data_IF_257168278930
#
_entry.id   IF_257168278930
#
_cell.length_a   1.000
_cell.length_b   1.000
_cell.length_c   1.000
_cell.angle_alpha   90.00
_cell.angle_beta   90.00
_cell.angle_gamma   90.00
#
_symmetry.space_group_name_H-M   'P 1'
#
loop_
_entity.id
_entity.type
_entity.pdbx_description
1 polymer ?
#
# COMPACT_ATOMS: atom_id res chain seq x y z
N UNK A 1 33.81 59.10 18.42
CA UNK A 1 33.68 57.82 17.76
C UNK A 1 32.89 56.47 18.26
N UNK A 2 31.75 56.39 17.17
CA UNK A 2 30.97 55.43 17.52
C UNK A 2 30.99 54.04 16.69
N UNK A 3 30.93 53.05 17.19
CA UNK A 3 31.34 51.92 16.90
C UNK A 3 30.18 51.53 16.18
N UNK A 4 30.23 51.09 14.84
CA UNK A 4 28.72 50.08 14.27
C UNK A 4 29.24 48.78 14.60
N UNK A 5 28.10 47.86 15.46
CA UNK A 5 28.17 46.73 15.27
C UNK A 5 27.28 45.55 14.08
N UNK A 6 27.92 44.99 12.99
CA UNK A 6 27.34 44.48 12.76
C UNK A 6 26.99 43.05 12.58
N UNK A 7 25.37 42.78 12.89
CA UNK A 7 25.13 41.69 13.29
C UNK A 7 24.78 40.84 12.05
N UNK A 8 25.89 39.88 11.45
CA UNK A 8 25.47 38.41 10.01
C UNK A 8 24.25 37.77 11.19
N UNK A 9 23.04 37.69 10.30
CA UNK A 9 22.11 36.22 10.50
C UNK A 9 22.88 35.67 9.59
N UNK A 10 23.09 34.50 10.44
CA UNK A 10 23.06 33.15 9.90
C UNK A 10 21.85 32.31 9.64
N UNK A 11 21.56 32.46 7.71
CA UNK A 11 20.01 31.48 7.32
C UNK A 11 20.53 30.30 7.12
N UNK A 12 20.59 29.42 8.01
CA UNK A 12 20.75 28.13 8.64
C UNK A 12 19.18 27.23 7.52
N UNK A 13 19.75 27.24 6.34
CA UNK A 13 18.80 26.79 5.03
C UNK A 13 18.72 24.81 5.87
N UNK A 14 17.78 24.34 6.05
CA UNK A 14 17.36 23.13 6.79
C UNK A 14 16.56 22.22 5.52
N UNK A 15 17.71 22.14 4.24
CA UNK A 15 17.13 20.95 3.34
C UNK A 15 16.40 19.56 3.76
N UNK A 16 15.24 19.95 4.03
CA UNK A 16 14.76 18.59 4.42
C UNK A 16 15.38 17.15 2.76
N UNK A 17 15.82 16.72 3.19
CA UNK A 17 16.16 15.46 2.70
C UNK A 17 14.68 14.60 1.89
N UNK A 18 13.60 14.63 1.16
CA UNK A 18 12.71 14.09 0.79
C UNK A 18 13.74 12.69 0.23
N UNK A 19 13.15 11.79 1.30
CA UNK A 19 13.66 10.37 0.22
C UNK A 19 13.14 10.41 -0.37
N UNK A 20 13.61 10.13 -1.88
CA UNK A 20 13.62 10.02 -3.04
C UNK A 20 12.41 8.06 -3.55
N UNK A 21 11.15 8.46 -3.05
CA UNK A 21 10.82 6.68 -3.51
C UNK A 21 11.39 6.61 -4.98
N UNK A 22 10.81 5.39 -4.92
CA UNK A 22 11.54 4.41 -6.27
C UNK A 22 10.76 4.71 -7.01
N UNK A 23 11.30 5.38 -8.41
CA UNK A 23 10.61 5.22 -9.41
C UNK A 23 9.87 3.97 -9.88
N UNK A 24 8.83 3.95 -10.25
CA UNK A 24 8.28 2.91 -11.57
C UNK A 24 9.04 2.93 -12.18
N UNK A 25 10.07 1.63 -12.35
CA UNK A 25 10.66 1.86 -13.74
C UNK A 25 10.72 1.85 -15.29
N UNK A 26 10.72 2.51 -16.01
CA UNK A 26 10.13 3.43 -17.13
C UNK A 26 10.09 2.86 -18.43
N UNK A 27 10.78 1.33 -18.73
CA UNK A 27 10.74 0.50 -19.83
C UNK A 27 10.98 -0.85 -19.45
N UNK A 28 11.78 -1.02 -18.22
CA UNK A 28 12.54 -2.30 -18.75
C UNK A 28 12.03 -3.05 -17.02
N UNK A 29 11.46 -3.92 -17.32
CA UNK A 29 11.13 -5.04 -16.00
C UNK A 29 12.14 -4.99 -15.10
N UNK A 30 12.07 -4.93 -13.46
CA UNK A 30 12.83 -5.38 -12.65
C UNK A 30 13.01 -6.21 -11.73
N UNK A 31 13.51 -7.08 -11.80
CA UNK A 31 13.69 -8.27 -11.01
C UNK A 31 14.29 -7.86 -9.29
N UNK A 32 13.14 -8.13 -8.38
CA UNK A 32 14.09 -8.04 -6.93
C UNK A 32 14.32 -6.72 -6.63
N UNK A 33 14.12 -5.77 -7.35
CA UNK A 33 14.39 -4.20 -7.53
C UNK A 33 13.39 -3.66 -5.61
N UNK A 34 13.96 -2.49 -5.82
CA UNK A 34 13.20 -1.91 -4.67
C UNK A 34 12.00 -0.98 -5.05
N UNK A 35 10.44 -1.85 -4.00
CA UNK A 35 9.43 -1.40 -4.22
C UNK A 35 9.39 0.38 -4.39
N UNK A 36 8.76 0.50 -6.03
CA UNK A 36 7.90 2.38 -5.73
C UNK A 36 7.05 2.27 -4.77
N UNK A 37 6.86 3.89 -4.02
CA UNK A 37 5.80 3.74 -3.27
C UNK A 37 4.34 4.09 -4.40
N UNK A 38 3.36 5.03 -3.75
CA UNK A 38 3.67 4.88 -1.92
C UNK A 38 3.35 3.33 -1.12
N UNK A 39 4.05 3.75 0.28
CA UNK A 39 3.97 2.68 0.90
C UNK A 39 2.82 2.66 2.21
N UNK A 40 2.38 1.80 3.06
CA UNK A 40 2.24 0.47 3.07
C UNK A 40 1.53 0.16 1.16
N UNK A 41 1.57 -0.87 0.76
CA UNK A 41 1.40 -1.01 -0.42
C UNK A 41 -0.52 -1.41 -0.96
N UNK A 42 -0.79 -1.73 -0.30
CA UNK A 42 -2.20 -1.72 0.40
C UNK A 42 -2.79 -0.29 1.23
N UNK A 43 -4.25 0.16 1.12
CA UNK A 43 -4.32 0.92 2.08
C UNK A 43 -4.10 0.94 3.50
N UNK A 44 -3.99 1.77 4.72
CA UNK A 44 -3.72 1.82 5.53
C UNK A 44 -4.24 1.00 6.79
N UNK A 45 -5.82 0.77 5.88
CA UNK A 45 -6.35 -0.28 7.04
C UNK A 45 -6.87 -1.37 6.48
N UNK A 46 -5.99 -1.83 5.42
CA UNK A 46 -6.08 -3.41 5.20
C UNK A 46 -5.37 -4.50 5.97
N UNK A 47 -5.99 -5.56 5.55
CA UNK A 47 -5.82 -6.47 7.09
C UNK A 47 -4.11 -6.91 6.98
N UNK A 48 -3.17 -6.85 5.94
CA UNK A 48 -1.86 -7.02 6.23
C UNK A 48 -1.36 -5.61 7.04
N UNK A 49 -1.73 -4.54 7.02
CA UNK A 49 -1.34 -3.07 7.42
C UNK A 49 -1.80 -2.97 9.27
N UNK A 50 -3.05 -3.68 9.33
CA UNK A 50 -3.81 -3.85 10.57
C UNK A 50 -2.83 -3.81 11.57
N UNK A 51 -2.51 -2.69 13.08
CA UNK A 51 -2.23 -2.79 14.42
C UNK A 51 -3.39 -4.25 15.12
N UNK A 52 -2.69 -4.67 15.82
CA UNK A 52 -3.34 -6.50 16.25
C UNK A 52 -2.59 -6.12 17.86
N UNK A 53 -2.38 -5.61 18.06
CA UNK A 53 -1.56 -5.25 19.39
C UNK A 53 -2.26 -5.27 20.51
N UNK A 54 -3.36 -4.70 20.16
CA UNK A 54 -4.85 -4.87 21.04
C UNK A 54 -5.82 -5.53 20.91
N UNK A 55 -5.59 -6.77 20.06
CA UNK A 55 -6.67 -7.68 19.63
C UNK A 55 -7.01 -8.54 20.17
N UNK A 56 -8.11 -8.77 21.07
CA UNK A 56 -8.13 -10.01 21.89
C UNK A 56 -7.49 -10.99 21.79
N UNK A 57 -7.32 -12.25 22.67
CA UNK A 57 -6.70 -13.35 22.44
C UNK A 57 -8.16 -14.18 22.36
N UNK A 58 -7.59 -15.43 21.03
CA UNK A 58 -9.47 -16.54 21.16
C UNK A 58 -9.15 -17.19 22.36
N UNK A 59 -10.45 -17.51 22.80
CA UNK A 59 -10.48 -18.59 24.11
C UNK A 59 -9.52 -20.23 23.60
N UNK A 60 -9.41 -20.56 22.98
CA UNK A 60 -8.67 -22.24 22.25
C UNK A 60 -7.27 -21.62 21.54
N UNK A 61 -6.77 -20.38 22.02
CA UNK A 61 -5.33 -20.06 21.47
C UNK A 61 -4.16 -20.80 21.89
N UNK A 62 -4.45 -21.39 23.10
CA UNK A 62 -3.46 -22.58 23.74
C UNK A 62 -3.57 -24.17 23.25
N UNK A 63 -4.83 -24.32 22.88
CA UNK A 63 -5.48 -25.63 22.19
C UNK A 63 -4.85 -25.34 20.38
N UNK A 64 -5.06 -24.45 19.79
CA UNK A 64 -4.05 -24.23 18.73
C UNK A 64 -2.59 -24.16 18.45
N UNK A 65 -2.17 -23.32 19.63
CA UNK A 65 -0.54 -23.31 19.63
C UNK A 65 0.09 -25.14 19.86
N UNK A 66 -0.67 -25.74 21.09
CA UNK A 66 -0.84 -27.23 21.18
C UNK A 66 -0.76 -28.27 20.24
N UNK A 67 -1.69 -27.68 19.26
CA UNK A 67 -1.76 -28.22 18.03
C UNK A 67 -0.71 -28.29 17.25
N UNK A 68 -0.13 -26.90 16.74
CA UNK A 68 1.24 -27.17 16.26
C UNK A 68 2.75 -27.03 16.79
N UNK A 69 2.73 -27.43 18.03
CA UNK A 69 3.41 -27.94 18.85
C UNK A 69 4.20 -26.82 19.27
N UNK A 70 4.26 -26.48 20.90
CA UNK A 70 4.40 -25.16 21.88
C UNK A 70 6.28 -25.51 21.33
N UNK A 71 6.85 -26.27 20.95
CA UNK A 71 8.38 -26.08 20.75
C UNK A 71 8.72 -25.71 19.31
N UNK A 72 7.83 -25.81 18.50
CA UNK A 72 8.26 -25.63 17.47
C UNK A 72 8.96 -24.14 17.06
N UNK A 73 9.92 -24.05 16.46
CA UNK A 73 11.01 -22.94 16.01
C UNK A 73 10.42 -22.18 15.00
N UNK A 74 10.55 -20.92 15.60
CA UNK A 74 10.25 -19.91 14.31
C UNK A 74 11.70 -20.72 13.05
N UNK A 75 11.49 -20.13 11.92
CA UNK A 75 12.00 -20.47 10.63
C UNK A 75 12.08 -19.65 9.74
N UNK A 76 13.33 -18.63 8.82
CA UNK A 76 12.97 -17.79 7.86
C UNK A 76 12.72 -18.25 6.75
N UNK A 77 12.10 -18.49 5.86
CA UNK A 77 12.25 -19.23 4.75
C UNK A 77 11.94 -18.22 3.67
N UNK A 78 13.65 -17.87 3.62
CA UNK A 78 13.77 -16.72 2.81
C UNK A 78 14.97 -17.07 2.99
N UNK A 79 15.85 -16.35 1.88
CA UNK A 79 17.65 -15.87 1.53
C UNK A 79 17.99 -15.71 0.02
N UNK A 80 19.30 -16.04 -0.21
CA UNK A 80 19.82 -15.73 -1.33
C UNK A 80 19.99 -16.62 -2.13
N UNK A 81 20.48 -16.93 -2.54
CA UNK A 81 21.23 -18.38 -3.36
C UNK A 81 21.40 -19.29 -2.70
N UNK A 82 20.72 -20.67 -3.11
CA UNK A 82 21.25 -21.80 -2.37
C UNK A 82 22.81 -21.96 -1.54
N UNK A 83 23.64 -21.52 -2.92
CA UNK A 83 25.03 -21.42 -3.16
C UNK A 83 25.37 -20.37 -4.42
N UNK A 84 26.50 -19.50 -4.05
CA UNK A 84 27.05 -18.63 -4.54
C UNK A 84 26.90 -18.71 -6.26
N UNK A 85 26.28 -18.30 -7.00
CA UNK A 85 26.02 -18.61 -8.64
C UNK A 85 25.17 -19.94 -8.71
N UNK A 86 24.22 -20.33 -7.64
CA UNK A 86 23.34 -21.51 -7.99
C UNK A 86 22.12 -20.56 -8.58
N UNK A 87 21.52 -21.40 -9.43
CA UNK A 87 19.85 -21.38 -9.93
C UNK A 87 18.88 -21.02 -8.63
N UNK A 88 19.17 -22.25 -8.09
CA UNK A 88 18.04 -22.45 -6.95
C UNK A 88 18.49 -21.56 -5.99
N UNK A 89 17.44 -21.02 -5.25
CA UNK A 89 17.36 -19.71 -4.21
C UNK A 89 16.38 -19.79 -2.87
N UNK A 90 16.62 -18.95 -2.12
CA UNK A 90 15.20 -19.23 -1.18
C UNK A 90 14.75 -18.34 -0.61
N UNK A 91 13.49 -18.22 -0.58
CA UNK A 91 12.02 -16.63 -0.69
C UNK A 91 12.31 -16.47 -2.31
N UNK A 92 10.78 -15.93 -2.17
CA UNK A 92 9.97 -15.38 -3.22
C UNK A 92 10.77 -14.56 -4.28
N UNK A 93 10.88 -14.43 -5.59
CA UNK A 93 11.53 -13.09 -6.40
C UNK A 93 9.82 -12.48 -6.73
N UNK A 94 10.39 -11.77 -7.03
CA UNK A 94 9.30 -10.76 -7.53
C UNK A 94 9.49 -9.53 -8.80
N UNK A 95 8.79 -9.49 -9.67
CA UNK A 95 8.94 -8.66 -10.97
C UNK A 95 8.22 -7.35 -10.80
N UNK A 96 8.81 -5.95 -11.06
CA UNK A 96 8.40 -5.08 -10.88
C UNK A 96 8.22 -4.76 -12.09
N UNK A 97 7.14 -3.95 -12.74
CA UNK A 97 6.88 -3.56 -14.33
C UNK A 97 6.04 -2.46 -14.39
N UNK A 98 5.65 -1.28 -15.49
CA UNK A 98 4.56 -0.11 -15.59
C UNK A 98 3.81 -0.46 -16.33
N UNK A 99 3.17 0.62 -16.53
CA UNK A 99 1.57 0.29 -17.74
C UNK A 99 1.98 -0.11 -18.95
N UNK A 100 3.20 -0.08 -19.32
CA UNK A 100 3.33 -0.27 -21.12
C UNK A 100 4.01 -1.82 -21.07
N UNK A 101 3.88 -3.05 -20.28
CA UNK A 101 4.54 -4.09 -20.36
C UNK A 101 3.47 -4.74 -20.89
N UNK A 102 3.50 -5.71 -21.35
CA UNK A 102 2.29 -6.25 -22.66
C UNK A 102 1.67 -7.38 -21.55
N UNK A 103 0.62 -7.25 -21.56
CA UNK A 103 -0.30 -8.23 -21.13
C UNK A 103 -0.89 -9.68 -21.62
N UNK A 104 -0.40 -10.64 -20.77
CA UNK A 104 0.03 -12.06 -21.79
C UNK A 104 -1.38 -12.74 -20.79
N UNK A 105 -1.99 -13.81 -22.33
CA UNK A 105 -2.97 -14.73 -21.68
C UNK A 105 -2.25 -16.28 -20.84
N UNK A 106 -3.08 -16.58 -19.85
CA UNK A 106 -2.61 -17.71 -18.89
C UNK A 106 -3.58 -18.94 -19.09
N UNK A 107 -3.15 -20.18 -19.12
CA UNK A 107 -3.63 -21.22 -19.08
C UNK A 107 -3.62 -21.73 -18.43
N UNK A 108 -4.80 -21.57 -17.38
CA UNK A 108 -4.82 -22.21 -15.49
C UNK A 108 -5.60 -23.77 -15.67
N UNK A 109 -5.03 -24.45 -14.57
CA UNK A 109 -5.53 -25.20 -14.20
C UNK A 109 -6.98 -25.61 -13.39
N UNK A 110 -7.10 -24.27 -12.39
CA UNK A 110 -8.22 -24.30 -11.44
C UNK A 110 -8.72 -22.70 -12.09
N UNK A 111 -8.93 -22.50 -13.36
CA UNK A 111 -9.46 -21.27 -14.32
C UNK A 111 -10.76 -20.86 -13.35
N UNK A 112 -11.96 -21.57 -13.04
CA UNK A 112 -13.20 -20.83 -12.42
C UNK A 112 -13.14 -19.90 -10.82
N UNK A 113 -11.33 -20.15 -10.52
CA UNK A 113 -10.95 -19.55 -9.44
C UNK A 113 -9.85 -18.65 -9.63
N UNK A 114 -9.27 -18.49 -10.81
CA UNK A 114 -8.70 -17.58 -11.49
C UNK A 114 -8.81 -16.24 -12.13
N UNK A 115 -8.43 -15.16 -11.97
CA UNK A 115 -8.43 -13.88 -12.87
C UNK A 115 -8.12 -13.81 -14.37
N UNK A 116 -8.35 -13.28 -15.14
CA UNK A 116 -7.60 -13.16 -16.22
C UNK A 116 -8.65 -14.07 -17.24
N UNK A 117 -9.59 -14.58 -16.86
CA UNK A 117 -10.29 -15.66 -17.91
C UNK A 117 -11.17 -15.71 -18.43
N UNK A 118 -11.82 -16.14 -19.83
CA UNK A 118 -13.37 -15.98 -20.01
C UNK A 118 -13.81 -16.99 -19.69
N UNK A 119 -15.19 -16.61 -18.16
CA UNK A 119 -15.75 -17.55 -17.76
C UNK A 119 -16.66 -18.57 -18.60
N UNK A 120 -17.08 -17.86 -19.76
CA UNK A 120 -17.72 -18.84 -20.91
C UNK A 120 -17.02 -19.97 -21.29
N UNK A 121 -15.87 -19.56 -21.75
CA UNK A 121 -15.13 -20.86 -22.48
C UNK A 121 -13.88 -20.94 -21.55
N UNK A 122 -13.68 -20.74 -20.12
CA UNK A 122 -12.49 -21.08 -19.15
C UNK A 122 -11.08 -20.84 -19.88
N UNK A 123 -10.88 -19.80 -20.97
CA UNK A 123 -9.94 -19.73 -21.62
C UNK A 123 -9.17 -18.26 -21.00
N UNK A 124 -7.87 -18.22 -20.88
CA UNK A 124 -7.27 -17.57 -20.66
C UNK A 124 -7.31 -15.89 -21.54
N UNK A 125 -7.58 -14.58 -21.15
CA UNK A 125 -7.57 -13.78 -21.89
C UNK A 125 -5.93 -12.41 -21.74
N UNK A 126 -5.50 -11.50 -21.99
CA UNK A 126 -4.65 -11.06 -22.37
C UNK A 126 -4.92 -10.51 -20.55
N UNK A 127 -4.21 -10.88 -19.64
CA UNK A 127 -4.71 -9.85 -18.50
C UNK A 127 -2.74 -9.64 -17.64
N UNK A 128 -2.29 -10.65 -17.79
CA UNK A 128 -1.20 -11.32 -16.74
C UNK A 128 -0.15 -10.08 -17.55
N UNK A 129 0.42 -9.69 -16.71
CA UNK A 129 1.94 -8.48 -17.53
C UNK A 129 3.04 -9.07 -17.30
N UNK A 130 3.19 -10.40 -17.98
CA UNK A 130 4.68 -11.36 -17.68
C UNK A 130 5.87 -10.48 -18.59
N UNK A 131 7.11 -10.12 -17.69
CA UNK A 131 8.11 -10.24 -17.98
C UNK A 131 8.60 -10.80 -18.90
N UNK A 132 9.15 -10.81 -20.39
CA UNK A 132 9.71 -11.48 -21.28
C UNK A 132 11.01 -12.33 -20.58
N UNK A 133 11.74 -11.81 -19.50
CA UNK A 133 12.43 -12.60 -18.77
C UNK A 133 12.41 -13.20 -18.01
N UNK A 134 11.12 -13.26 -17.63
CA UNK A 134 10.98 -14.71 -16.49
C UNK A 134 10.19 -15.90 -17.42
N UNK A 135 10.36 -16.09 -18.53
CA UNK A 135 10.46 -17.12 -19.33
C UNK A 135 11.90 -17.84 -19.59
N UNK A 136 13.00 -17.08 -19.45
CA UNK A 136 14.39 -17.41 -19.94
C UNK A 136 15.42 -17.26 -18.92
N UNK A 137 15.34 -15.76 -17.81
CA UNK A 137 16.41 -16.03 -17.20
C UNK A 137 15.70 -16.44 -15.83
N UNK A 138 16.91 -16.72 -15.00
CA UNK A 138 17.04 -17.55 -13.84
C UNK A 138 16.51 -16.26 -12.60
N UNK A 139 15.88 -16.61 -11.69
CA UNK A 139 15.52 -15.71 -10.33
C UNK A 139 14.30 -14.43 -10.65
N UNK A 140 13.31 -15.12 -11.18
CA UNK A 140 12.12 -14.71 -11.84
C UNK A 140 10.97 -14.85 -11.32
N UNK A 141 11.47 -16.37 -11.36
CA UNK A 141 10.07 -17.53 -10.78
C UNK A 141 10.70 -17.99 -9.44
N UNK A 142 9.94 -18.60 -8.58
CA UNK A 142 10.38 -19.35 -7.07
C UNK A 142 10.90 -20.45 -7.81
N UNK A 143 11.96 -20.97 -6.62
CA UNK A 143 12.77 -21.66 -7.00
C UNK A 143 14.00 -21.33 -7.70
N UNK A 144 14.18 -20.41 -8.13
CA UNK A 144 15.05 -19.79 -8.90
C UNK A 144 15.06 -20.26 -10.65
N UNK A 145 14.31 -21.68 -11.31
CA UNK A 145 14.72 -21.90 -12.72
C UNK A 145 14.07 -20.75 -13.09
N UNK A 146 14.12 -20.45 -14.65
CA UNK A 146 13.37 -19.77 -15.30
C UNK A 146 12.00 -20.41 -15.93
N UNK A 147 11.30 -19.82 -15.85
CA UNK A 147 9.70 -20.06 -16.97
C UNK A 147 9.81 -21.20 -17.49
N UNK A 148 10.50 -21.32 -18.52
CA UNK A 148 10.73 -22.53 -19.42
C UNK A 148 11.48 -23.73 -19.15
N UNK A 149 11.60 -23.82 -17.61
CA UNK A 149 12.20 -24.83 -17.03
C UNK A 149 10.99 -25.74 -16.51
N UNK A 150 10.30 -26.62 -16.60
CA UNK A 150 8.77 -27.29 -15.91
C UNK A 150 9.47 -28.04 -14.69
N UNK A 151 9.30 -27.67 -13.62
CA UNK A 151 9.61 -27.93 -12.27
C UNK A 151 8.02 -27.99 -11.48
N UNK A 152 7.04 -27.85 -12.00
CA UNK A 152 5.20 -27.78 -11.44
C UNK A 152 5.29 -28.77 -10.22
N UNK A 153 5.75 -30.25 -10.74
CA UNK A 153 5.95 -31.29 -9.71
C UNK A 153 6.50 -31.52 -8.67
N UNK A 154 8.00 -30.47 -8.77
CA UNK A 154 8.99 -30.51 -7.27
C UNK A 154 8.35 -28.77 -6.44
N UNK A 155 7.99 -27.85 -6.78
CA UNK A 155 7.67 -26.58 -6.64
C UNK A 155 6.93 -26.02 -6.45
N UNK A 156 6.51 -25.06 -5.83
CA UNK A 156 5.27 -23.89 -5.94
C UNK A 156 5.39 -23.08 -6.86
N UNK A 157 6.39 -23.05 -7.48
CA UNK A 157 6.67 -21.96 -8.84
C UNK A 157 5.95 -20.63 -8.65
N UNK A 158 5.88 -19.64 -7.91
CA UNK A 158 5.19 -18.01 -7.91
C UNK A 158 5.94 -17.33 -8.65
N UNK A 159 5.40 -17.14 -9.57
CA UNK A 159 5.22 -15.62 -10.13
C UNK A 159 4.83 -14.54 -9.48
N UNK A 160 5.18 -13.58 -8.97
CA UNK A 160 4.62 -12.29 -7.99
C UNK A 160 4.87 -11.09 -9.29
N UNK A 161 4.02 -10.22 -9.65
CA UNK A 161 4.21 -9.20 -10.73
C UNK A 161 3.59 -7.91 -9.81
N UNK A 162 4.64 -6.93 -9.75
CA UNK A 162 3.89 -5.64 -9.04
C UNK A 162 3.71 -4.47 -10.26
N UNK A 163 2.60 -4.26 -10.78
CA UNK A 163 2.46 -3.50 -11.63
C UNK A 163 2.00 -2.01 -10.78
N UNK A 164 3.71 -0.80 -10.98
CA UNK A 164 4.08 -0.10 -10.14
C UNK A 164 3.22 1.55 -10.57
N UNK A 165 2.85 1.47 -11.86
CA UNK A 165 1.93 3.03 -12.43
C UNK A 165 0.50 2.50 -12.38
N UNK A 166 0.13 1.15 -12.12
CA UNK A 166 -1.75 1.08 -12.44
C UNK A 166 -1.68 0.76 -10.85
N UNK A 167 -0.25 0.44 -10.31
CA UNK A 167 -1.14 0.05 -8.53
C UNK A 167 -1.88 -1.50 -8.25
N UNK A 168 -1.20 -2.04 -9.35
CA UNK A 168 -2.13 -3.70 -9.45
C UNK A 168 -0.91 -4.79 -8.90
N UNK A 169 -1.62 -5.92 -8.83
CA UNK A 169 -0.64 -7.01 -8.13
C UNK A 169 -1.31 -8.19 -8.32
N UNK A 170 -0.59 -8.70 -9.28
CA UNK A 170 -0.57 -9.99 -10.19
C UNK A 170 0.28 -11.18 -9.36
N UNK A 171 -0.35 -12.47 -9.63
CA UNK A 171 0.24 -12.99 -8.52
C UNK A 171 -0.14 -14.25 -9.52
N UNK A 172 0.85 -15.72 -9.29
CA UNK A 172 0.18 -17.17 -10.23
C UNK A 172 1.11 -17.51 -9.18
N UNK A 173 0.46 -18.83 -9.20
CA UNK A 173 0.68 -20.06 -8.77
C UNK A 173 1.09 -21.30 -9.98
N UNK A 174 2.31 -22.21 -9.56
CA UNK A 174 2.38 -23.16 -10.47
C UNK A 174 2.68 -23.23 -11.95
N UNK A 175 3.82 -22.10 -11.85
CA UNK A 175 3.53 -21.42 -13.48
C UNK A 175 4.71 -22.14 -14.50
N UNK A 176 4.51 -22.43 -15.87
CA UNK A 176 5.85 -22.80 -16.50
C UNK A 176 5.09 -21.94 -18.02
N UNK A 177 6.08 -22.02 -18.82
CA UNK A 177 5.97 -21.47 -20.37
C UNK A 177 6.27 -22.71 -21.36
N UNK A 178 5.57 -23.10 -22.16
CA UNK A 178 5.70 -24.45 -22.88
C UNK A 178 6.24 -23.77 -24.47
N UNK A 179 6.97 -22.96 -24.24
CA UNK A 179 7.90 -21.58 -25.60
C UNK A 179 6.79 -21.29 -26.42
N UNK A 180 5.04 -21.62 -26.35
CA UNK A 180 4.48 -20.66 -27.18
C UNK A 180 3.32 -19.84 -25.98
N UNK A 181 2.84 -20.35 -25.00
CA UNK A 181 1.73 -19.71 -23.69
C UNK A 181 2.36 -20.34 -22.61
N UNK A 182 1.59 -19.77 -21.58
CA UNK A 182 2.04 -19.35 -20.01
C UNK A 182 0.92 -20.42 -19.66
N UNK A 183 1.64 -21.44 -18.56
CA UNK A 183 0.50 -22.14 -17.92
C UNK A 183 0.47 -21.87 -16.42
N UNK A 184 -0.41 -22.35 -15.39
CA UNK A 184 -0.52 -21.85 -14.24
C UNK A 184 -1.34 -22.63 -13.74
N UNK A 185 -1.39 -23.24 -12.18
CA UNK A 185 -2.25 -23.80 -11.36
C UNK A 185 -3.05 -22.79 -11.35
N UNK A 186 -3.30 -21.35 -11.15
CA UNK A 186 -4.13 -20.72 -10.45
C UNK A 186 -3.31 -19.10 -10.88
N UNK A 187 -3.87 -17.86 -10.54
CA UNK A 187 -3.96 -16.49 -10.78
C UNK A 187 -4.93 -16.02 -9.79
N UNK A 188 -4.26 -14.98 -9.84
CA UNK A 188 -4.99 -13.71 -8.60
C UNK A 188 -4.52 -12.26 -9.06
N UNK A 189 -5.68 -11.59 -9.26
CA UNK A 189 -5.34 -9.93 -9.33
C UNK A 189 -5.46 -9.47 -7.96
N UNK A 190 -4.72 -8.10 -7.87
CA UNK A 190 -5.20 -7.23 -6.31
C UNK A 190 -4.95 -5.75 -6.96
N UNK A 191 -6.31 -4.89 -6.75
CA UNK A 191 -5.88 -3.66 -6.73
C UNK A 191 -5.38 -3.04 -5.33
N UNK A 192 -3.83 -2.56 -5.40
CA UNK A 192 -3.54 -2.31 -4.18
C UNK A 192 -4.14 -0.91 -3.86
N UNK A 193 -5.56 -0.43 -3.84
CA UNK A 193 -6.02 1.08 -3.77
C UNK A 193 -6.83 0.29 -3.25
N UNK A 194 -7.52 -0.89 -2.99
CA UNK A 194 -8.25 -1.45 -2.50
C UNK A 194 -8.38 -2.26 -1.35
N UNK A 195 -9.56 -2.49 -0.57
CA UNK A 195 -9.30 -3.59 0.53
C UNK A 195 -10.55 -4.64 0.14
N UNK A 196 -10.40 -5.17 -1.20
CA UNK A 196 -11.09 -6.32 -1.95
C UNK A 196 -10.37 -7.20 -1.50
N UNK A 197 -11.58 -8.18 -1.25
CA UNK A 197 -10.80 -9.60 -1.33
C UNK A 197 -11.35 -10.92 -2.31
N UNK A 198 -10.87 -11.68 -2.46
CA UNK A 198 -10.84 -12.71 -3.61
C UNK A 198 -12.73 -13.17 -2.86
N UNK A 199 -13.37 -13.33 -4.04
CA UNK A 199 -14.92 -14.41 -4.00
C UNK A 199 -14.70 -15.20 -2.53
N UNK A 200 -15.34 -15.47 -1.89
CA UNK A 200 -15.29 -16.15 -0.82
C UNK A 200 -15.34 -17.71 -1.54
N UNK A 201 -14.58 -18.91 -1.35
CA UNK A 201 -14.12 -20.43 -1.31
C UNK A 201 -13.37 -19.86 -2.98
N UNK A 202 -12.96 -18.64 -3.76
CA UNK A 202 -11.92 -18.74 -3.87
C UNK A 202 -10.30 -18.88 -3.52
N UNK A 203 -9.71 -20.04 -4.29
CA UNK A 203 -8.19 -19.49 -3.59
C UNK A 203 -7.30 -18.08 -4.44
N UNK A 204 -6.51 -18.14 -4.70
CA UNK A 204 -5.36 -17.18 -4.88
C UNK A 204 -4.30 -17.66 -5.88
N UNK A 205 -3.07 -17.23 -5.51
CA UNK A 205 -1.30 -17.83 -5.86
C UNK A 205 -1.23 -18.36 -4.61
N UNK A 206 -2.06 -18.12 -3.19
CA UNK A 206 -1.83 -18.45 -2.23
C UNK A 206 -2.85 -19.26 -1.69
N UNK A 207 -2.70 -20.33 -0.86
CA UNK A 207 -3.82 -21.38 -0.59
C UNK A 207 -5.09 -20.73 0.20
N UNK A 208 -4.90 -19.52 1.11
CA UNK A 208 -5.26 -18.61 2.14
C UNK A 208 -6.55 -17.75 0.69
N UNK A 209 -6.42 -17.69 -0.29
CA UNK A 209 -6.81 -16.53 -1.56
C UNK A 209 -6.56 -15.46 -1.12
N UNK A 210 -5.49 -15.04 -0.22
CA UNK A 210 -4.46 -13.69 0.37
C UNK A 210 -3.52 -12.95 -0.74
N UNK A 211 -3.20 -12.03 -1.14
CA UNK A 211 -1.98 -11.72 -1.68
C UNK A 211 -0.85 -12.11 -0.88
N UNK A 212 0.33 -12.82 -1.65
CA UNK A 212 1.46 -13.46 -0.92
C UNK A 212 2.26 -12.06 -0.85
N UNK A 213 2.34 -11.40 -1.62
CA UNK A 213 3.39 -10.30 -1.77
C UNK A 213 3.79 -9.39 -0.51
N UNK A 214 2.17 -8.43 0.22
CA UNK A 214 2.61 -8.05 0.97
C UNK A 214 2.50 -8.33 2.33
N UNK A 215 2.40 -9.74 2.52
CA UNK A 215 2.97 -10.67 3.68
C UNK A 215 4.35 -11.12 3.74
N UNK A 216 4.90 -10.50 2.65
CA UNK A 216 6.57 -11.11 2.76
C UNK A 216 7.70 -10.80 3.50
N UNK A 217 8.71 -10.64 4.23
CA UNK A 217 9.74 -9.77 4.62
C UNK A 217 10.21 -9.45 3.82
N UNK A 218 10.63 -8.23 3.78
CA UNK A 218 11.98 -7.63 2.93
C UNK A 218 12.73 -7.02 3.41
N UNK A 219 14.01 -7.53 2.67
CA UNK A 219 15.45 -6.73 3.08
C UNK A 219 15.37 -5.24 3.11
N UNK A 220 14.66 -4.10 2.48
CA UNK A 220 14.77 -3.21 1.89
C UNK A 220 14.15 -2.31 2.96
N UNK A 221 13.10 -3.35 4.11
CA UNK A 221 12.34 -2.78 5.52
C UNK A 221 13.46 -2.94 6.83
N UNK A 222 13.50 -4.72 6.29
CA UNK A 222 14.72 -5.12 7.50
C UNK A 222 15.33 -4.54 8.02
N UNK A 223 16.67 -4.10 6.89
CA UNK A 223 17.98 -3.46 7.13
C UNK A 223 18.33 -2.25 6.24
N UNK A 224 17.06 -1.54 6.18
CA UNK A 224 17.45 -0.16 6.09
C UNK A 224 16.31 0.72 7.09
N UNK A 225 17.72 1.31 7.90
CA UNK A 225 18.25 2.50 9.21
C UNK A 225 16.95 3.62 9.03
N UNK A 226 16.91 3.94 8.06
CA UNK A 226 15.49 5.13 8.12
C UNK A 226 14.47 4.41 8.35
N UNK A 227 14.00 3.40 8.21
CA UNK A 227 12.81 2.23 8.57
C UNK A 227 12.67 1.78 10.31
N UNK A 228 11.97 2.33 10.96
CA UNK A 228 12.43 2.34 12.43
C UNK A 228 11.32 1.31 12.63
N UNK A 229 10.17 0.72 11.76
CA UNK A 229 8.69 -0.07 12.34
C UNK A 229 8.71 -0.45 11.41
N UNK A 230 8.49 -2.10 10.70
CA UNK A 230 7.90 -2.43 9.60
C UNK A 230 6.38 -2.40 9.55
N UNK A 231 5.73 -1.77 8.73
CA UNK A 231 4.23 -1.67 9.07
C UNK A 231 3.16 -2.99 8.52
N UNK A 232 3.39 -3.78 8.41
CA UNK A 232 3.10 -5.17 8.22
C UNK A 232 2.94 -6.77 8.71
N UNK A 233 2.35 -7.23 8.54
CA UNK A 233 1.90 -8.61 9.18
C UNK A 233 2.88 -9.60 8.14
N UNK A 234 3.63 -10.70 8.62
CA UNK A 234 4.44 -11.42 7.69
C UNK A 234 3.16 -12.65 7.57
N UNK A 235 3.49 -13.17 6.23
CA UNK A 235 2.70 -14.89 5.66
C UNK A 235 3.60 -15.98 6.90
N UNK A 236 2.42 -16.53 7.17
CA UNK A 236 3.50 -18.29 8.02
C UNK A 236 2.09 -19.14 7.28
N UNK A 237 3.13 -20.48 7.68
CA UNK A 237 3.08 -21.76 7.17
C UNK A 237 2.56 -22.09 8.29
N UNK A 238 1.81 -23.70 8.14
CA UNK A 238 1.61 -24.78 9.33
C UNK A 238 1.30 -25.85 8.49
N UNK A 239 1.90 -26.88 9.30
CA UNK A 239 1.48 -28.59 8.46
C UNK A 239 -0.38 -28.67 8.14
N UNK A 240 -0.96 -28.04 9.07
CA UNK A 240 -2.29 -28.47 8.59
C UNK A 240 -3.52 -27.18 9.02
N UNK A 241 -4.36 -27.18 8.40
CA UNK A 241 -5.35 -26.06 8.69
C UNK A 241 -6.53 -26.96 8.90
N UNK A 242 -7.78 -25.84 9.28
CA UNK A 242 -9.15 -26.24 9.12
C UNK A 242 -9.93 -25.24 8.78
N UNK A 243 -10.67 -25.40 7.55
CA UNK A 243 -11.36 -24.21 6.95
C UNK A 243 -10.59 -22.71 6.54
N UNK A 244 -10.74 -21.76 6.97
CA UNK A 244 -10.30 -20.26 6.96
C UNK A 244 -11.54 -19.42 7.25
N UNK A 245 -11.00 -18.28 8.14
CA UNK A 245 -11.84 -17.08 8.97
C UNK A 245 -10.90 -15.66 7.90
N UNK A 246 -11.65 -14.64 8.24
CA UNK A 246 -11.66 -13.80 7.82
C UNK A 246 -9.73 -13.06 8.01
N UNK A 247 -9.05 -12.63 7.38
CA UNK A 247 -9.12 -12.05 5.75
C UNK A 247 -9.28 -13.29 4.37
N UNK A 248 -9.04 -14.45 4.95
CA UNK A 248 -8.66 -15.39 3.77
C UNK A 248 -10.27 -15.19 3.35
N UNK A 249 -10.27 -16.19 1.85
CA UNK A 249 -11.33 -16.52 1.01
C UNK A 249 -11.61 -17.87 1.21
N UNK A 250 -10.24 -18.41 1.35
CA UNK A 250 -10.42 -19.95 0.86
C UNK A 250 -10.03 -21.06 2.06
N UNK A 251 -9.96 -22.48 1.92
CA UNK A 251 -9.74 -23.36 2.70
C UNK A 251 -9.12 -23.96 1.84
N UNK A 252 -7.33 -24.54 2.35
CA UNK A 252 -6.94 -25.97 1.85
C UNK A 252 -6.66 -26.91 2.84
N UNK A 253 -7.48 -27.22 4.03
CA UNK A 253 -7.68 -28.05 4.92
C UNK A 253 -9.15 -28.36 5.67
N UNK A 254 -9.18 -29.58 6.15
CA UNK A 254 -10.43 -29.85 7.20
C UNK A 254 -9.56 -30.60 8.34
N UNK A 255 -8.55 -30.36 8.87
CA UNK A 255 -8.06 -31.21 9.99
C UNK A 255 -8.50 -30.59 11.74
N UNK A 256 -9.55 -31.23 12.21
CA UNK A 256 -9.89 -30.71 13.14
C UNK A 256 -8.29 -30.42 14.39
N UNK A 257 -9.19 -29.62 15.16
CA UNK A 257 -8.17 -28.66 15.96
C UNK A 257 -6.98 -28.30 15.34
N UNK A 258 -6.81 -27.79 13.69
CA UNK A 258 -6.04 -27.44 13.52
C UNK A 258 -6.65 -25.81 13.11
N UNK A 259 -5.81 -24.79 12.97
CA UNK A 259 -6.00 -23.33 12.51
C UNK A 259 -6.92 -23.23 11.24
N UNK A 260 -7.51 -22.72 11.51
CA UNK A 260 -8.07 -22.04 9.80
C UNK A 260 -6.83 -21.04 9.30
N UNK A 261 -7.00 -21.22 8.01
CA UNK A 261 -6.87 -20.51 6.82
C UNK A 261 -6.94 -18.77 7.00
N UNK A 262 -6.06 -17.58 6.83
CA UNK A 262 -6.25 -16.24 7.24
C UNK A 262 -6.18 -16.09 9.16
N UNK A 263 -5.76 -17.03 10.09
CA UNK A 263 -6.11 -17.04 11.36
C UNK A 263 -4.63 -16.44 11.84
N UNK A 264 -4.31 -15.36 12.81
CA UNK A 264 -3.65 -14.52 12.87
C UNK A 264 -2.90 -14.66 14.58
N UNK A 265 -1.57 -14.70 14.24
CA UNK A 265 -0.78 -15.33 15.29
C UNK A 265 0.01 -14.08 15.85
N UNK A 266 0.16 -13.68 16.89
CA UNK A 266 0.75 -12.66 17.60
C UNK A 266 1.60 -12.94 18.51
N UNK A 267 3.14 -12.48 18.06
CA UNK A 267 4.18 -12.48 19.40
C UNK A 267 3.69 -11.52 20.33
N UNK A 268 3.93 -12.77 22.14
CA UNK A 268 3.65 -11.64 22.56
C UNK A 268 4.58 -10.81 22.79
N UNK A 269 4.22 -9.46 23.97
CA UNK A 269 4.86 -8.48 24.36
C UNK A 269 5.65 -9.47 25.34
N UNK A 270 5.62 -10.16 26.47
CA UNK A 270 6.12 -10.52 27.34
C UNK A 270 6.11 -12.10 27.55
N UNK A 271 7.35 -12.74 27.60
CA UNK A 271 7.10 -14.38 28.04
C UNK A 271 8.01 -14.28 29.11
N UNK A 272 7.53 -14.45 29.87
CA UNK A 272 8.52 -14.87 31.44
C UNK A 272 8.85 -13.57 32.02
N UNK A 273 8.35 -12.61 31.41
CA UNK A 273 8.80 -11.47 32.10
C UNK A 273 9.89 -10.97 31.21
N UNK A 274 10.17 -11.03 30.21
CA UNK A 274 11.18 -10.30 29.15
C UNK A 274 10.04 -10.08 28.04
N UNK A 275 10.86 -9.32 27.53
CA UNK A 275 10.43 -9.14 25.64
C UNK A 275 11.22 -10.13 24.65
N UNK A 276 10.55 -11.19 24.07
CA UNK A 276 10.48 -11.95 23.32
C UNK A 276 11.77 -11.54 22.18
N UNK A 277 10.77 -10.22 21.71
CA UNK A 277 11.42 -9.51 20.49
C UNK A 277 13.36 -9.08 20.38
N UNK A 278 13.49 -9.36 22.45
CA UNK A 278 14.87 -8.72 22.59
C UNK A 278 15.65 -10.05 22.88
N UNK A 279 15.68 -11.30 22.14
CA UNK A 279 16.38 -12.47 22.14
C UNK A 279 17.44 -12.67 21.46
N UNK A 280 17.46 -11.36 20.40
CA UNK A 280 18.76 -11.33 19.77
C UNK A 280 19.17 -9.98 19.44
N UNK A 281 20.62 -9.83 19.79
CA UNK A 281 21.10 -8.80 19.70
C UNK A 281 21.20 -8.28 18.00
N UNK A 282 20.37 -8.36 17.00
CA UNK A 282 20.29 -8.40 15.79
C UNK A 282 19.21 -7.11 16.04
N UNK A 283 19.65 -6.06 15.85
CA UNK A 283 18.24 -4.64 16.18
C UNK A 283 17.31 -5.01 14.26
N UNK A 284 17.86 -5.29 13.47
CA UNK A 284 17.53 -5.65 12.18
C UNK A 284 15.84 -6.77 12.45
N UNK A 285 16.48 -8.08 12.72
CA UNK A 285 15.72 -8.77 13.43
C UNK A 285 14.65 -8.29 14.21
N UNK A 286 15.63 -7.48 15.29
CA UNK A 286 14.54 -6.57 16.70
C UNK A 286 13.04 -6.04 15.59
N UNK A 287 13.66 -5.66 14.61
CA UNK A 287 12.55 -4.86 14.18
C UNK A 287 11.39 -5.97 13.22
N UNK A 288 12.15 -7.23 12.78
CA UNK A 288 11.02 -7.94 12.28
C UNK A 288 10.25 -8.63 13.75
N UNK A 289 10.84 -9.06 14.62
CA UNK A 289 9.90 -9.42 15.43
C UNK A 289 9.30 -8.18 16.45
N UNK A 290 9.00 -7.14 16.35
CA UNK A 290 8.52 -5.85 17.02
C UNK A 290 7.19 -5.82 15.75
N UNK A 291 7.39 -5.96 14.50
CA UNK A 291 6.21 -6.39 13.26
C UNK A 291 5.33 -7.81 13.98
N UNK A 292 5.99 -8.64 14.24
CA UNK A 292 4.93 -9.30 14.72
C UNK A 292 4.44 -9.63 16.07
N UNK A 293 4.87 -8.62 16.66
CA UNK A 293 4.15 -8.29 18.04
C UNK A 293 3.07 -7.40 17.58
N UNK A 294 3.13 -6.16 16.56
CA UNK A 294 2.10 -5.05 16.48
C UNK A 294 1.57 -5.71 15.28
N UNK A 295 1.69 -6.50 14.24
CA UNK A 295 0.70 -6.81 13.08
C UNK A 295 0.16 -8.16 13.22
N UNK A 296 1.47 -8.70 13.27
CA UNK A 296 1.64 -10.04 13.55
C UNK A 296 1.85 -11.17 12.51
N UNK A 297 1.57 -12.50 12.61
CA UNK A 297 2.05 -13.47 11.37
C UNK A 297 0.40 -14.31 10.58
N UNK A 298 -0.10 -14.42 9.72
CA UNK A 298 -1.14 -14.75 9.34
C UNK A 298 -1.37 -15.82 8.91
N UNK A 299 -1.87 -17.34 8.78
CA UNK A 299 -1.73 -18.46 8.09
C UNK A 299 -2.38 -18.36 7.00
N UNK A 300 -1.41 -18.27 5.76
CA UNK A 300 -1.70 -18.30 4.75
C UNK A 300 -1.79 -19.63 3.58
N UNK A 301 -0.77 -20.64 4.25
CA UNK A 301 -0.72 -21.71 3.32
C UNK A 301 -0.49 -23.06 4.40
N UNK A 302 -0.67 -24.17 3.82
CA UNK A 302 -0.29 -25.39 4.24
C UNK A 302 1.25 -25.32 4.02
N UNK A 303 2.06 -26.23 5.18
CA UNK A 303 3.50 -26.47 4.94
C UNK A 303 4.28 -26.83 6.02
N UNK A 304 5.45 -26.59 6.18
CA UNK A 304 6.18 -26.68 7.74
C UNK A 304 5.87 -25.98 8.37
N UNK A 305 5.66 -26.34 9.53
CA UNK A 305 5.10 -25.09 11.20
C UNK A 305 6.48 -24.01 10.98
N UNK A 306 5.33 -23.00 11.54
CA UNK A 306 6.43 -22.03 11.99
C UNK A 306 7.32 -21.31 11.15
N UNK A 307 7.00 -21.57 9.65
CA UNK A 307 7.88 -21.17 8.41
C UNK A 307 7.26 -19.43 7.54
N UNK A 308 8.32 -18.96 7.79
CA UNK A 308 8.01 -17.25 7.85
C UNK A 308 8.20 -16.90 6.28
N UNK A 309 7.60 -16.93 5.51
CA UNK A 309 8.03 -16.22 3.81
C UNK A 309 8.54 -15.09 4.12
N UNK A 310 9.27 -15.01 2.88
CA UNK A 310 10.11 -13.60 2.78
C UNK A 310 10.63 -13.37 1.43
N UNK A 311 11.17 -12.17 0.85
CA UNK A 311 11.89 -11.93 -1.09
C UNK A 311 12.81 -13.00 -1.22
N UNK A 312 13.26 -13.23 -2.43
CA UNK A 312 14.72 -13.29 -2.34
C UNK A 312 15.54 -12.58 -2.56
N UNK A 313 16.60 -12.30 -2.04
CA UNK A 313 17.38 -11.26 -1.92
C UNK A 313 18.85 -12.26 -1.41
N UNK A 314 19.79 -11.54 -2.46
CA UNK A 314 21.18 -11.69 -2.03
C UNK A 314 22.01 -11.49 -1.04
N UNK A 315 21.59 -9.94 0.07
CA UNK A 315 21.77 -8.96 1.06
C UNK A 315 21.67 -10.23 1.53
N UNK A 316 20.59 -11.30 1.72
CA UNK A 316 20.08 -11.81 3.67
C UNK A 316 21.42 -13.15 4.10
N UNK A 317 21.82 -12.93 5.22
CA UNK A 317 22.59 -13.88 5.94
C UNK A 317 21.97 -14.30 6.47
N UNK A 318 21.93 -15.80 6.75
CA UNK A 318 21.21 -17.26 6.72
C UNK A 318 21.99 -17.30 8.35
N UNK A 319 22.85 -16.73 8.21
CA UNK A 319 24.24 -17.50 9.56
C UNK A 319 23.18 -16.83 10.65
N UNK A 320 22.88 -15.23 10.46
CA UNK A 320 22.30 -14.27 11.07
C UNK A 320 20.64 -14.80 11.41
N UNK A 321 19.80 -14.90 10.69
CA UNK A 321 18.67 -15.20 10.63
C UNK A 321 18.31 -16.52 10.95
N UNK A 322 18.77 -17.73 10.81
CA UNK A 322 18.45 -18.81 11.38
C UNK A 322 18.38 -19.03 12.93
N UNK A 323 19.92 -19.22 13.24
CA UNK A 323 19.69 -18.70 14.73
C UNK A 323 18.92 -17.86 15.69
N UNK A 324 18.67 -16.88 15.34
CA UNK A 324 18.25 -15.36 15.47
C UNK A 324 16.25 -16.02 15.77
N UNK A 325 15.70 -16.33 14.35
CA UNK A 325 14.36 -17.05 14.55
C UNK A 325 14.16 -18.48 15.13
N UNK A 326 15.00 -18.82 15.13
CA UNK A 326 14.93 -20.61 16.31
C UNK A 326 14.93 -19.49 17.57
N UNK A 327 15.48 -18.38 18.24
CA UNK A 327 14.94 -18.54 19.37
C UNK A 327 13.68 -17.91 19.40
N UNK A 328 12.59 -18.03 18.71
CA UNK A 328 11.47 -17.94 19.15
C UNK A 328 10.56 -18.97 18.44
N UNK A 329 9.52 -19.99 19.35
CA UNK A 329 8.97 -20.66 19.57
C UNK A 329 7.53 -20.73 19.37
N UNK A 330 6.23 -21.59 18.84
CA UNK A 330 4.84 -20.85 18.84
C UNK A 330 4.09 -20.72 20.16
N UNK A 331 5.19 -21.61 20.97
CA UNK A 331 4.40 -21.15 22.44
C UNK A 331 4.80 -19.86 22.84
N UNK A 332 5.55 -19.01 22.02
CA UNK A 332 5.71 -17.00 22.03
C UNK A 332 4.55 -16.93 21.70
N UNK A 333 3.88 -17.32 20.80
CA UNK A 333 2.28 -16.44 20.60
C UNK A 333 1.23 -16.87 20.87
N UNK A 334 0.32 -16.17 20.80
CA UNK A 334 -1.11 -15.92 21.30
C UNK A 334 -1.70 -15.89 19.68
N UNK A 335 -2.88 -16.79 19.73
CA UNK A 335 -3.91 -17.16 18.39
C UNK A 335 -4.79 -15.86 18.92
N UNK A 336 -4.83 -14.61 17.70
CA UNK A 336 -5.86 -13.63 17.55
C UNK A 336 -7.11 -14.34 17.42
N UNK A 337 -8.62 -13.73 18.10
CA UNK A 337 -9.76 -14.26 18.22
C UNK A 337 -9.78 -14.29 16.47
N UNK A 338 -10.53 -15.60 16.16
CA UNK A 338 -10.50 -15.97 15.00
C UNK A 338 -11.50 -14.77 14.37
N UNK A 339 -11.32 -14.47 13.11
CA UNK A 339 -12.20 -13.51 12.39
C UNK A 339 -12.22 -12.41 12.76
N UNK A 340 -11.56 -11.82 13.63
CA UNK A 340 -10.88 -10.61 14.56
C UNK A 340 -11.20 -9.62 13.12
N UNK A 341 -11.59 -8.43 13.45
CA UNK A 341 -11.33 -7.49 12.50
C UNK A 341 -10.72 -6.11 13.31
N UNK A 342 -10.15 -4.91 12.99
CA UNK A 342 -10.07 -3.85 13.94
C UNK A 342 -11.28 -3.19 13.50
N UNK A 343 -12.15 -2.48 15.12
CA UNK A 343 -13.10 -1.67 14.50
C UNK A 343 -12.27 -0.33 14.32
N UNK A 344 -11.72 0.32 13.32
CA UNK A 344 -11.61 1.56 12.82
C UNK A 344 -12.69 2.61 13.24
N UNK A 345 -12.43 3.40 13.88
CA UNK A 345 -13.54 4.70 14.11
C UNK A 345 -13.67 4.95 12.57
N UNK A 346 -14.67 5.26 12.08
CA UNK A 346 -14.42 6.11 10.75
C UNK A 346 -14.02 7.39 11.35
N UNK A 347 -13.33 7.87 10.07
CA UNK A 347 -12.01 9.33 10.64
C UNK A 347 -13.58 10.62 10.94
N UNK A 348 -13.31 11.36 11.53
CA UNK A 348 -14.51 12.85 11.75
C UNK A 348 -13.61 13.82 10.71
N UNK A 349 -14.42 14.56 10.55
CA UNK A 349 -13.91 15.73 9.92
C UNK A 349 -13.51 16.96 10.91
N UNK A 350 -12.12 16.64 10.54
CA UNK A 350 -11.18 17.55 11.52
C UNK A 350 -11.20 18.86 11.33
N UNK A 351 -11.45 19.33 10.11
CA UNK A 351 -11.27 21.04 9.49
C UNK A 351 -11.52 20.86 7.81
N UNK A 352 -11.63 22.18 7.62
CA UNK A 352 -11.44 23.21 6.75
C UNK A 352 -11.03 23.98 6.95
N UNK A 353 -9.97 24.49 5.43
CA UNK A 353 -8.60 25.43 5.19
C UNK A 353 -9.34 26.48 4.14
N UNK A 354 -8.30 27.42 4.12
CA UNK A 354 -8.56 28.24 3.00
C UNK A 354 -7.17 28.52 2.87
N UNK A 355 -6.31 28.47 1.35
CA UNK A 355 -5.03 28.60 1.45
C UNK A 355 -4.99 30.13 1.31
N UNK A 356 -5.78 31.52 1.40
CA UNK A 356 -5.70 32.53 2.00
C UNK A 356 -7.06 32.93 2.49
N UNK A 357 -6.97 33.84 3.23
CA UNK A 357 -7.89 34.68 4.33
C UNK A 357 -8.38 35.71 3.73
N UNK A 358 -8.17 36.19 2.44
CA UNK A 358 -8.25 37.39 1.80
C UNK A 358 -7.81 37.05 0.36
N UNK A 359 -9.04 37.94 -0.41
CA UNK A 359 -8.90 37.33 -2.10
C UNK A 359 -9.67 38.69 -2.24
N UNK A 360 -9.22 38.88 -3.68
CA UNK A 360 -10.07 40.00 -4.59
C UNK A 360 -11.33 39.38 -5.27
N UNK A 361 -12.33 39.85 -5.31
CA UNK A 361 -13.20 39.42 -5.86
C UNK A 361 -13.19 38.86 -7.59
N UNK A 362 -13.17 38.50 -7.77
CA UNK A 362 -12.98 37.60 -9.04
C UNK A 362 -11.94 36.52 -9.34
N UNK A 363 -11.37 36.36 -8.17
CA UNK A 363 -9.98 35.35 -8.46
C UNK A 363 -10.72 34.27 -7.72
N UNK A 364 -9.65 33.00 -8.18
CA UNK A 364 -9.58 31.33 -7.62
C UNK A 364 -8.80 31.21 -6.08
N UNK A 365 -8.82 30.69 -5.21
CA UNK A 365 -8.24 30.11 -4.63
C UNK A 365 -9.00 28.86 -4.69
N UNK A 366 -7.95 27.90 -3.45
CA UNK A 366 -8.04 26.68 -3.04
C UNK A 366 -8.62 26.58 -1.82
N UNK A 367 -9.02 25.73 -1.20
CA UNK A 367 -9.81 24.99 0.19
C UNK A 367 -9.31 23.68 0.48
N UNK A 368 -9.19 23.45 1.25
CA UNK A 368 -8.44 21.77 1.40
C UNK A 368 -9.68 21.66 2.99
N UNK A 369 -10.35 20.48 3.02
CA UNK A 369 -10.71 19.53 4.12
C UNK A 369 -10.02 18.48 4.55
N UNK A 370 -9.90 18.21 5.83
CA UNK A 370 -8.92 17.32 6.96
C UNK A 370 -9.98 16.62 7.60
N UNK A 371 -9.61 15.47 7.07
CA UNK A 371 -9.95 14.19 8.11
C UNK A 371 -9.11 13.92 9.37
N UNK A 372 -9.60 13.65 10.41
CA UNK A 372 -9.16 12.95 11.62
C UNK A 372 -7.89 12.00 11.67
N UNK A 373 -8.07 11.65 10.24
CA UNK A 373 -7.22 10.07 9.85
C UNK A 373 -7.79 9.78 8.42
N UNK A 374 -7.29 8.47 7.68
CA UNK A 374 -6.90 8.27 6.49
C UNK A 374 -8.52 8.07 6.43
N UNK A 375 -9.03 7.98 5.01
CA UNK A 375 -10.44 8.27 4.52
C UNK A 375 -10.06 6.34 4.62
N UNK A 376 -11.02 5.28 4.21
CA UNK A 376 -11.78 4.18 4.48
C UNK A 376 -11.56 3.71 3.08
N UNK A 377 -11.50 2.41 2.47
CA UNK A 377 -11.56 1.94 1.33
C UNK A 377 -13.18 2.15 0.62
N UNK A 378 -12.97 2.72 -0.51
CA UNK A 378 -13.90 3.68 -1.47
C UNK A 378 -14.15 5.42 -1.25
N UNK A 379 -12.99 5.85 0.09
CA UNK A 379 -12.92 7.14 0.00
C UNK A 379 -14.26 7.87 1.11
N UNK A 380 -14.03 9.27 1.80
CA UNK A 380 -15.34 9.99 2.04
C UNK A 380 -15.41 11.31 1.52
N UNK A 381 -16.64 11.33 0.94
CA UNK A 381 -17.62 12.52 0.77
C UNK A 381 -17.70 13.60 1.53
N UNK A 382 -17.10 14.57 1.92
CA UNK A 382 -17.48 15.64 1.92
C UNK A 382 -18.43 16.79 1.81
N UNK A 383 -19.45 17.21 2.28
CA UNK A 383 -20.30 18.10 1.54
C UNK A 383 -20.20 19.30 1.92
N UNK A 384 -20.22 20.06 1.26
CA UNK A 384 -19.54 21.58 0.72
C UNK A 384 -20.80 23.22 0.73
N UNK A 385 -20.58 23.90 1.32
CA UNK A 385 -21.69 24.91 1.21
C UNK A 385 -20.75 26.49 1.84
N UNK A 386 -21.57 27.26 0.86
CA UNK A 386 -20.72 28.48 0.89
C UNK A 386 -21.97 29.43 1.73
N UNK A 387 -22.07 30.54 2.62
CA UNK A 387 -22.95 31.52 2.95
C UNK A 387 -23.30 32.19 2.00
N UNK A 388 -22.55 32.28 0.73
CA UNK A 388 -22.87 33.39 -0.21
C UNK A 388 -22.62 32.98 -1.63
N UNK A 389 -23.38 33.04 -2.35
CA UNK A 389 -23.42 33.01 -4.29
C UNK A 389 -21.88 33.42 -4.41
N UNK A 390 -21.35 34.66 -3.86
CA UNK A 390 -20.49 35.44 -4.42
C UNK A 390 -18.61 34.60 -4.45
N UNK A 391 -19.24 33.53 -3.24
CA UNK A 391 -18.30 32.56 -3.45
C UNK A 391 -18.80 30.79 -3.30
N UNK A 392 -18.98 30.74 -4.30
CA UNK A 392 -20.00 29.39 -4.67
C UNK A 392 -18.52 28.50 -4.61
N UNK A 393 -18.72 27.23 -4.03
CA UNK A 393 -17.79 25.81 -3.93
C UNK A 393 -18.83 24.83 -4.10
N UNK A 394 -17.91 24.03 -5.09
CA UNK A 394 -18.56 22.39 -5.53
C UNK A 394 -19.60 21.75 -4.27
N UNK A 395 -20.65 21.46 -4.40
CA UNK A 395 -21.99 20.73 -3.29
C UNK A 395 -20.97 19.39 -2.90
N UNK A 396 -19.81 19.17 -3.15
CA UNK A 396 -19.15 18.20 -2.41
C UNK A 396 -17.43 17.99 -2.79
N UNK A 397 -17.14 17.62 -2.00
CA UNK A 397 -15.39 16.66 -2.30
C UNK A 397 -14.66 15.63 -2.01
N UNK A 398 -14.30 14.62 -2.20
CA UNK A 398 -14.16 13.09 -1.71
C UNK A 398 -12.63 13.12 -1.53
N UNK A 399 -12.24 12.80 -0.44
CA UNK A 399 -11.15 12.34 -0.01
C UNK A 399 -10.65 11.10 -0.20
N UNK A 400 -9.86 11.10 -1.06
CA UNK A 400 -9.77 9.36 -1.54
C UNK A 400 -9.37 9.15 -0.29
N UNK A 401 -9.59 7.18 -0.71
CA UNK A 401 -9.09 5.88 -0.20
C UNK A 401 -7.66 6.56 0.79
N UNK A 402 -7.45 6.21 1.81
CA UNK A 402 -6.07 6.22 2.20
C UNK A 402 -5.64 7.74 2.41
N UNK A 403 -5.91 8.49 1.92
CA UNK A 403 -5.87 9.85 1.91
C UNK A 403 -6.17 10.44 3.62
N UNK A 404 -6.14 11.47 4.16
CA UNK A 404 -6.77 12.18 4.85
C UNK A 404 -6.65 13.96 5.30
N UNK A 405 -6.68 14.08 3.60
CA UNK A 405 -7.45 15.51 3.33
C UNK A 405 -7.50 15.20 2.10
N UNK A 406 -8.47 16.25 1.38
CA UNK A 406 -8.50 16.82 -0.45
C UNK A 406 -9.20 18.53 -0.40
N UNK A 407 -7.93 18.63 -1.65
CA UNK A 407 -8.46 20.28 -2.10
C UNK A 407 -9.95 20.04 -3.02
N UNK A 408 -10.43 21.13 -2.84
CA UNK A 408 -11.42 22.28 -3.93
C UNK A 408 -11.29 23.05 -3.99
N UNK A 409 -11.95 23.30 -5.45
CA UNK A 409 -11.81 25.19 -6.09
C UNK A 409 -12.98 25.88 -5.13
N UNK A 410 -12.28 27.23 -5.16
CA UNK A 410 -13.38 28.62 -4.58
C UNK A 410 -13.14 29.21 -5.71
N UNK A 411 -13.81 29.67 -6.24
CA UNK A 411 -14.39 31.00 -7.05
C UNK A 411 -15.24 31.86 -7.05
N UNK A 412 -14.24 32.97 -6.74
CA UNK A 412 -15.32 34.16 -6.31
C UNK A 412 -15.65 34.91 -7.44
N UNK A 413 -16.88 35.63 -7.23
CA UNK A 413 -17.68 36.57 -8.37
C UNK A 413 -16.88 38.21 -8.11
N UNK A 414 -16.89 38.97 -9.21
CA UNK A 414 -16.85 40.36 -8.80
C UNK A 414 -17.92 41.16 -7.70
N UNK A 415 -17.12 41.99 -6.92
CA UNK A 415 -17.98 42.71 -6.15
C UNK A 415 -17.48 43.89 -5.98
N UNK A 416 -18.51 44.87 -6.02
CA UNK A 416 -18.47 46.45 -5.36
C UNK A 416 -18.54 46.67 -4.47
N UNK A 417 -18.21 45.96 -3.37
CA UNK A 417 -18.25 46.40 -1.86
C UNK A 417 -17.26 44.73 -1.20
N UNK A 418 -16.26 45.05 -0.36
CA UNK A 418 -15.84 44.17 0.80
C UNK A 418 -16.99 43.23 0.93
N UNK A 419 -16.64 41.96 1.04
CA UNK A 419 -17.95 40.60 2.12
C UNK A 419 -16.71 40.05 2.39
N UNK A 420 -17.67 38.94 3.57
CA UNK A 420 -17.28 37.72 3.66
C UNK A 420 -18.03 36.36 3.45
N UNK A 421 -17.50 35.44 3.48
CA UNK A 421 -17.79 34.24 2.97
C UNK A 421 -17.97 33.60 4.24
N UNK A 422 -18.25 32.25 4.77
CA UNK A 422 -18.00 31.00 5.56
C UNK A 422 -18.40 30.08 4.42
N UNK A 423 -16.91 29.36 4.56
CA UNK A 423 -17.50 28.39 3.85
C UNK A 423 -17.40 27.09 4.97
N UNK A 424 -18.58 26.12 4.59
CA UNK A 424 -19.10 25.12 5.64
C UNK A 424 -18.23 23.56 4.62
N UNK A 425 -17.99 22.30 6.03
CA UNK A 425 -18.32 21.28 5.43
C UNK A 425 -18.49 20.82 6.32
N UNK A 426 -19.22 19.19 6.17
CA UNK A 426 -19.79 18.55 6.68
C UNK A 426 -19.52 17.33 6.59
N UNK A 427 -19.58 16.13 7.65
CA UNK A 427 -19.46 15.18 7.13
C UNK A 427 -19.99 14.34 8.54
N UNK A 428 -21.00 13.09 8.51
CA UNK A 428 -21.04 12.35 9.60
C UNK A 428 -21.43 13.10 10.74
N UNK A 429 -22.51 14.03 10.43
CA UNK A 429 -23.05 14.88 11.36
C UNK A 429 -22.28 16.65 12.17
N UNK A 430 -20.85 16.09 11.62
CA UNK A 430 -19.80 16.91 11.80
C UNK A 430 -19.71 18.28 10.82
N UNK A 431 -19.76 19.44 11.59
CA UNK A 431 -19.60 20.71 10.90
C UNK A 431 -18.01 21.54 11.23
N UNK A 432 -17.65 22.06 10.24
CA UNK A 432 -16.26 22.97 10.58
C UNK A 432 -16.83 23.92 9.28
N UNK A 433 -15.83 24.75 9.29
CA UNK A 433 -16.12 26.41 8.51
C UNK A 433 -14.78 26.82 8.57
N UNK A 434 -14.48 27.38 7.89
CA UNK A 434 -13.57 29.05 7.45
C UNK A 434 -14.11 30.10 7.00
N UNK A 435 -13.41 31.30 7.24
CA UNK A 435 -13.89 31.97 6.77
C UNK A 435 -12.70 33.10 5.61
N UNK A 436 -13.54 34.10 4.88
CA UNK A 436 -12.94 34.20 3.43
C UNK A 436 -13.44 35.65 3.53
N UNK A 437 -12.61 36.59 3.23
CA UNK A 437 -13.05 37.73 3.37
C UNK A 437 -12.81 38.16 1.92
N UNK A 438 -13.64 38.62 1.60
CA UNK A 438 -13.56 38.94 0.33
C UNK A 438 -13.52 40.12 -1.02
N UNK A 439 -12.37 41.11 -1.37
CA UNK A 439 -12.27 42.12 -1.60
C UNK A 439 -13.00 43.13 -2.43
N UNK A 440 -12.83 44.26 -2.59
CA UNK A 440 -13.93 44.97 -3.96
C UNK A 440 -12.65 44.26 -5.03
N UNK A 441 -13.95 44.30 -5.69
CA UNK A 441 -13.27 44.18 -7.24
C UNK A 441 -12.50 45.82 -8.09
N UNK A 442 -11.53 45.86 -8.27
CA UNK A 442 -11.11 47.07 -9.02
C UNK A 442 -11.57 47.47 -9.91
N UNK A 443 -12.10 48.92 -10.26
CA UNK A 443 -12.96 49.35 -11.20
C UNK A 443 -11.72 49.51 -11.89
N UNK A 444 -12.01 49.13 -13.43
CA UNK A 444 -11.52 49.35 -14.45
C UNK A 444 -11.80 51.36 -14.91
N UNK A 445 -10.58 52.33 -14.64
CA UNK A 445 -10.99 53.08 -14.87
C UNK A 445 -9.89 53.35 -16.47
N UNK A 446 -10.86 53.50 -17.74
CA UNK A 446 -9.83 53.46 -19.02
C UNK A 446 -9.12 54.67 -18.78
N UNK A 447 -7.86 54.98 -18.63
CA UNK A 447 -7.29 55.95 -18.73
C UNK A 447 -7.58 56.79 -19.71
N UNK A 448 -7.38 57.91 -19.21
CA UNK A 448 -7.71 59.52 -20.47
C UNK A 448 -7.29 59.15 -22.09
N UNK A 449 -8.02 58.99 -22.56
CA UNK A 449 -7.48 58.51 -24.36
C UNK A 449 -7.21 59.76 -24.64
N UNK A 450 -5.99 59.48 -25.90
CA UNK A 450 -5.20 60.80 -26.70
C UNK A 450 -6.28 61.66 -27.08
N UNK A 451 -5.65 62.70 -26.69
CA UNK A 451 -6.45 63.79 -26.86
C UNK A 451 -6.44 64.18 -28.53
N UNK A 452 -7.55 63.92 -29.06
CA UNK A 452 -7.76 64.37 -30.51
C UNK A 452 -7.43 66.02 -30.37
N UNK A 453 -6.33 66.22 -30.81
CA UNK A 453 -6.60 67.99 -31.15
C UNK A 453 -6.81 67.91 -32.37
N UNK A 454 -8.17 68.83 -32.30
CA UNK A 454 -9.03 69.42 -33.49
C UNK A 454 -7.63 70.60 -34.25
N UNK A 455 -7.39 69.40 -35.66
CA UNK A 455 -7.16 70.48 -36.18
C UNK A 455 -7.90 71.66 -36.76
N UNK A 456 -7.75 72.78 -36.76
CA UNK A 456 -8.80 73.59 -37.63
C UNK A 456 -8.83 73.46 -39.07
N UNK A 457 -10.16 73.47 -39.60
CA UNK A 457 -10.33 73.38 -41.08
C UNK A 457 -10.08 74.97 -41.45
N UNK A 458 -9.15 75.55 -41.72
CA UNK A 458 -9.40 76.67 -42.50
C UNK A 458 -9.86 76.32 -43.75
N UNK A 459 -10.89 76.83 -43.69
CA UNK A 459 -11.84 77.54 -44.86
C UNK A 459 -11.09 78.48 -45.76
N UNK A 460 -10.40 77.79 -47.00
CA UNK A 460 -10.08 78.19 -48.40
C UNK A 460 -11.08 78.55 -49.18
N UNK A 461 -11.60 79.71 -49.49
CA UNK A 461 -12.32 80.41 -50.50
C UNK A 461 -12.26 80.01 -51.49
N UNK A 462 -13.27 80.76 -52.70
CA UNK A 462 -13.16 79.84 -54.08
C UNK A 462 -12.58 81.08 -54.94
N UNK A 463 -11.66 80.41 -55.90
CA UNK A 463 -12.34 81.08 -57.36
C UNK A 463 -12.04 80.06 -58.67
#
# INVERSE_FOLDING_TARGET
MRRLRTASVCLVLAFAASAALAQCPATVPVANGAIPGPLPLFPADNWWNADISAAPVDANSSSFISFIGGTRRLHPDFGGEASPGSVSIYGMPYAIVDASQAKLAVTFDYWDESDGVDYATGQGIPFYPIPAQAATQPHWVEGGAPGNVDQRDDADRHLLIVDCTNRHLYELYNVWYDGTRWHAGSGAFFDMDSNDRRPDTWTSADAAGLAIFPGLVRYDEAWNPSITDIGHAFRVTVRATNGYVYPASHRAGSTAGALPMGARLRLRKTVNGLDPALRTSDANVQKIFRAMQKHGLVVADNGSDMFITGTFDTRWNNDILNPAFALLSASDFDVVQLGWKPTVAPPVLAGVALGVSSVVGGESLTGTVTLSGPAPGGGVVVGLQSSTSIAPVPASVTVPAGQASAPFAITTRPTRRGTTAMIFATYAGVGRNATLRIEQTPLYRPGPGPLHTLESIDAADPQ
#
